data_IF_994758074749
#
_entry.id   IF_994758074749
#
_cell.length_a   1.000
_cell.length_b   1.000
_cell.length_c   1.000
_cell.angle_alpha   90.00
_cell.angle_beta   90.00
_cell.angle_gamma   90.00
#
_symmetry.space_group_name_H-M   'P 1'
#
loop_
_entity.id
_entity.type
_entity.pdbx_description
1 polymer ?
#
# COMPACT_ATOMS: atom_id res chain seq x y z
N UNK A 1 55.55 1.17 13.27
CA UNK A 1 55.01 2.54 13.14
C UNK A 1 53.65 1.88 12.21
N UNK A 2 52.48 1.37 12.19
CA UNK A 2 51.43 1.51 11.13
C UNK A 2 50.18 2.30 11.46
N UNK A 3 50.36 2.94 10.62
CA UNK A 3 49.06 4.08 10.17
C UNK A 3 47.70 3.48 10.16
N UNK A 4 47.02 3.09 11.01
CA UNK A 4 45.31 2.65 11.01
C UNK A 4 44.82 3.59 9.97
N UNK A 5 44.48 3.12 8.95
CA UNK A 5 43.62 4.31 7.80
C UNK A 5 42.27 4.00 8.23
N UNK A 6 41.64 5.12 8.74
CA UNK A 6 40.19 5.00 9.29
C UNK A 6 39.36 5.63 7.54
N UNK A 7 38.61 5.14 7.25
CA UNK A 7 37.79 4.97 6.20
C UNK A 7 36.54 6.09 6.43
N UNK A 8 37.33 6.96 5.93
CA UNK A 8 36.34 8.66 5.83
C UNK A 8 35.42 8.02 4.98
N UNK A 9 34.16 7.56 5.09
CA UNK A 9 32.74 7.73 4.79
C UNK A 9 32.41 9.36 4.57
N UNK A 10 33.09 9.85 3.33
CA UNK A 10 32.24 11.00 3.01
C UNK A 10 30.91 11.36 2.81
N UNK A 11 29.94 11.68 3.58
CA UNK A 11 28.40 11.67 3.31
C UNK A 11 28.36 12.80 2.07
N UNK A 12 28.48 12.39 0.77
CA UNK A 12 28.27 13.11 -0.53
C UNK A 12 26.91 13.62 -0.22
N UNK A 13 26.67 15.10 0.17
CA UNK A 13 25.06 15.77 0.05
C UNK A 13 24.58 15.79 -1.38
N UNK A 14 23.97 14.53 -1.52
CA UNK A 14 23.22 14.27 -2.74
C UNK A 14 21.69 15.15 -2.81
N UNK A 15 21.64 16.22 -3.27
CA UNK A 15 20.52 16.56 -3.11
C UNK A 15 19.23 15.78 -3.73
N UNK A 16 19.60 15.38 -4.83
CA UNK A 16 18.67 14.04 -5.80
C UNK A 16 18.52 13.11 -4.50
N UNK A 17 19.13 12.58 -3.64
CA UNK A 17 19.15 11.49 -2.73
C UNK A 17 17.82 11.90 -1.88
N UNK A 18 17.93 12.97 -1.57
CA UNK A 18 17.28 14.06 -0.44
C UNK A 18 15.91 14.01 -1.41
N UNK A 19 15.78 14.08 -2.36
CA UNK A 19 14.03 14.34 -3.43
C UNK A 19 13.63 12.90 -3.56
N UNK A 20 14.69 11.78 -3.64
CA UNK A 20 13.89 9.82 -4.22
C UNK A 20 13.67 9.87 -2.35
N UNK A 21 13.99 10.29 -1.59
CA UNK A 21 13.60 10.03 -0.13
C UNK A 21 12.56 10.04 -0.12
N UNK A 22 12.60 11.84 -0.27
CA UNK A 22 10.74 12.27 -0.28
C UNK A 22 9.77 11.87 -0.97
N UNK A 23 10.12 11.79 -2.39
CA UNK A 23 8.50 11.12 -3.16
C UNK A 23 8.55 9.32 -3.18
N UNK A 24 9.72 9.13 -2.40
CA UNK A 24 9.31 7.72 -2.24
C UNK A 24 8.21 7.67 -0.57
N UNK A 25 8.90 8.50 0.14
CA UNK A 25 7.92 8.30 1.36
C UNK A 25 5.94 9.05 1.07
N UNK A 26 6.16 10.22 0.37
CA UNK A 26 5.01 10.25 -0.44
C UNK A 26 4.03 9.26 -0.87
N UNK A 27 4.84 8.86 -1.77
CA UNK A 27 3.97 7.30 -2.43
C UNK A 27 3.74 6.19 -1.27
N UNK A 28 4.73 5.96 -0.45
CA UNK A 28 4.47 5.26 0.18
C UNK A 28 3.50 5.77 1.34
N UNK A 29 2.96 6.95 1.71
CA UNK A 29 2.23 7.38 2.58
C UNK A 29 1.09 7.17 1.54
N UNK A 30 0.47 7.55 0.38
CA UNK A 30 -0.78 7.03 -0.42
C UNK A 30 -0.99 5.99 -0.03
N UNK A 31 0.18 4.93 -0.10
CA UNK A 31 -0.04 3.43 -0.38
C UNK A 31 -0.61 2.79 0.57
N UNK A 32 -0.09 3.28 1.90
CA UNK A 32 -0.85 3.22 3.35
C UNK A 32 -1.97 3.78 3.40
N UNK A 33 -2.55 4.90 2.69
CA UNK A 33 -3.31 5.34 3.50
C UNK A 33 -4.64 4.50 2.08
N UNK A 34 -4.22 4.43 1.28
CA UNK A 34 -4.95 3.46 0.54
C UNK A 34 -5.37 2.28 1.24
N UNK A 35 -4.64 1.33 2.00
CA UNK A 35 -4.50 0.09 2.43
C UNK A 35 -5.26 0.32 3.87
N UNK A 36 -4.82 1.63 4.70
CA UNK A 36 -6.03 1.99 5.64
C UNK A 36 -7.28 1.48 5.01
N UNK A 37 -7.65 1.95 4.04
CA UNK A 37 -9.14 1.96 3.40
C UNK A 37 -9.81 0.82 3.97
N UNK A 38 -10.55 0.89 4.81
CA UNK A 38 -11.39 -0.33 5.11
C UNK A 38 -12.65 -1.01 4.12
N UNK A 39 -12.87 -0.06 3.33
CA UNK A 39 -13.53 -0.77 2.13
C UNK A 39 -12.79 -1.15 1.15
N UNK A 40 -11.29 -1.15 1.10
CA UNK A 40 -10.72 -1.60 -0.13
C UNK A 40 -10.56 -3.08 0.69
N UNK A 41 -9.92 -3.28 1.79
CA UNK A 41 -9.64 -4.47 2.61
C UNK A 41 -11.42 -5.36 2.36
N UNK A 42 -12.26 -4.80 2.78
CA UNK A 42 -13.76 -5.10 2.48
C UNK A 42 -14.03 -5.95 0.79
N UNK A 43 -13.51 -5.55 0.27
CA UNK A 43 -13.95 -5.86 -1.60
C UNK A 43 -12.72 -7.16 -1.74
N UNK A 44 -11.56 -6.82 -0.98
CA UNK A 44 -10.42 -8.06 -1.21
C UNK A 44 -10.97 -8.92 -0.63
N UNK A 45 -11.46 -9.19 1.16
CA UNK A 45 -12.07 -10.04 1.58
C UNK A 45 -13.28 -10.97 0.54
N UNK A 46 -14.00 -10.18 0.05
CA UNK A 46 -15.12 -10.55 -0.93
C UNK A 46 -14.67 -11.49 -1.89
N UNK A 47 -13.95 -10.43 -2.55
CA UNK A 47 -13.59 -11.45 -3.66
C UNK A 47 -12.78 -12.28 -3.20
N UNK A 48 -12.18 -12.61 -1.99
CA UNK A 48 -11.38 -13.47 -1.55
C UNK A 48 -12.51 -15.32 -1.62
N UNK A 49 -13.18 -14.77 -1.41
CA UNK A 49 -14.64 -15.57 -0.98
C UNK A 49 -14.80 -16.52 -2.52
N UNK A 50 -14.89 -18.07 -2.12
CA UNK A 50 -15.31 -18.72 -3.36
C UNK A 50 -16.78 -17.97 -3.50
N UNK A 51 -17.52 -18.31 -5.19
CA UNK A 51 -18.45 -18.13 -5.36
C UNK A 51 -20.00 -18.36 -4.99
N UNK A 52 -19.39 -19.91 -3.95
CA UNK A 52 -20.86 -20.39 -3.28
C UNK A 52 -21.12 -19.98 -1.77
N UNK A 53 -19.82 -19.18 -1.31
CA UNK A 53 -19.66 -18.74 0.19
C UNK A 53 -20.81 -16.80 -0.43
N UNK A 54 -20.25 -16.52 -0.99
CA UNK A 54 -21.21 -15.00 -2.39
C UNK A 54 -22.30 -15.46 -1.85
N UNK A 55 -22.80 -16.46 -2.56
CA UNK A 55 -23.96 -17.28 -3.13
C UNK A 55 -25.24 -16.93 -1.78
N UNK A 56 -24.59 -18.14 -0.61
CA UNK A 56 -25.02 -18.05 0.94
C UNK A 56 -25.44 -16.20 1.42
N UNK A 57 -24.14 -15.63 1.56
CA UNK A 57 -24.68 -14.22 1.38
C UNK A 57 -25.42 -13.34 0.20
N UNK A 58 -26.24 -14.30 -0.36
CA UNK A 58 -27.08 -13.66 -1.48
C UNK A 58 -25.99 -12.44 -2.54
N UNK A 59 -24.57 -12.62 -2.52
CA UNK A 59 -24.17 -12.12 -3.01
C UNK A 59 -23.39 -12.07 -4.43
N UNK A 60 -23.68 -11.69 -5.73
CA UNK A 60 -22.94 -12.56 -7.00
C UNK A 60 -21.57 -11.78 -6.78
N UNK A 61 -20.71 -12.16 -7.81
CA UNK A 61 -19.34 -11.61 -7.96
C UNK A 61 -18.85 -10.15 -8.20
N UNK A 62 -19.62 -10.37 -9.35
CA UNK A 62 -19.54 -8.64 -9.96
C UNK A 62 -20.90 -7.68 -8.79
N UNK A 63 -21.60 -8.07 -8.21
CA UNK A 63 -22.24 -6.92 -7.61
C UNK A 63 -21.34 -6.55 -6.01
N UNK A 64 -20.21 -7.04 -5.59
CA UNK A 64 -19.68 -6.79 -4.39
C UNK A 64 -19.05 -5.47 -4.38
N UNK A 65 -18.19 -4.97 -5.69
CA UNK A 65 -18.19 -3.53 -5.96
C UNK A 65 -19.20 -2.87 -5.86
N UNK A 66 -20.33 -3.03 -6.62
CA UNK A 66 -21.65 -2.17 -6.24
C UNK A 66 -22.12 -2.35 -5.06
N UNK A 67 -21.81 -3.36 -3.85
CA UNK A 67 -22.83 -3.42 -2.52
C UNK A 67 -22.00 -3.20 -1.80
N UNK A 68 -20.40 -3.22 -2.08
CA UNK A 68 -19.65 -2.49 -0.81
C UNK A 68 -19.44 -0.94 -1.29
N UNK A 69 -19.12 -0.19 -2.48
CA UNK A 69 -19.16 1.12 -3.06
C UNK A 69 -20.24 1.78 -3.51
N UNK A 70 -21.51 1.06 -3.07
CA UNK A 70 -23.30 1.79 -3.22
C UNK A 70 -24.09 1.84 -2.04
N UNK A 71 -23.28 1.36 -0.75
CA UNK A 71 -23.68 2.47 -0.01
C UNK A 71 -23.49 3.81 0.59
N UNK A 72 -23.04 4.13 -0.53
CA UNK A 72 -22.88 6.36 -0.91
C UNK A 72 -23.60 6.26 -2.26
N UNK A 73 -25.06 6.19 -2.09
CA UNK A 73 -26.06 6.71 -2.99
C UNK A 73 -27.02 6.71 -1.53
#
# INVERSE_FOLDING_TARGET
MALAATPQTATIWSPLAALKRSLSAIFTGLVNVSEANPRYQQICRLQAMSDEQLAKKGLKREDIAMHVLGHWM
#
